data_IF_537322680361
#
_entry.id   IF_537322680361
#
_cell.length_a   1.000
_cell.length_b   1.000
_cell.length_c   1.000
_cell.angle_alpha   90.00
_cell.angle_beta   90.00
_cell.angle_gamma   90.00
#
_symmetry.space_group_name_H-M   'P 1'
#
loop_
_entity.id
_entity.type
_entity.pdbx_description
1 polymer ?
#
# COMPACT_ATOMS: atom_id res chain seq x y z
N UNK A 1 13.61 10.22 2.64
CA UNK A 1 12.59 8.84 2.05
C UNK A 1 11.74 8.89 0.28
N UNK A 2 11.87 7.26 0.32
CA UNK A 2 11.35 6.98 -1.53
C UNK A 2 9.54 7.67 -1.89
N UNK A 3 9.96 8.45 -2.50
CA UNK A 3 8.33 8.93 -3.31
C UNK A 3 8.14 7.36 -3.85
N UNK A 4 6.50 7.26 -4.26
CA UNK A 4 5.72 6.77 -5.08
C UNK A 4 6.15 6.50 -6.48
N UNK A 5 6.41 5.64 -7.07
CA UNK A 5 6.92 5.29 -9.10
C UNK A 5 5.30 4.75 -9.44
N UNK A 6 5.02 5.24 -10.87
CA UNK A 6 4.01 4.53 -11.81
C UNK A 6 4.73 3.23 -12.67
N UNK A 7 5.87 3.44 -12.88
CA UNK A 7 6.61 2.67 -13.26
C UNK A 7 6.76 1.43 -12.48
N UNK A 8 7.00 -0.16 -12.94
CA UNK A 8 7.15 -1.11 -12.23
C UNK A 8 8.74 -1.24 -11.40
N UNK A 9 9.01 -1.24 -10.49
CA UNK A 9 10.70 -1.20 -10.22
C UNK A 9 10.81 -2.38 -8.97
N UNK A 10 10.34 -2.78 -8.89
CA UNK A 10 10.05 -4.66 -8.85
C UNK A 10 9.10 -5.70 -8.88
N UNK A 11 9.95 -7.42 -8.96
CA UNK A 11 9.15 -8.31 -9.00
C UNK A 11 8.93 -8.33 -7.10
N UNK A 12 7.15 -8.89 -7.41
CA UNK A 12 6.46 -9.39 -6.35
C UNK A 12 5.46 -10.73 -6.58
N UNK A 13 5.75 -12.16 -5.70
CA UNK A 13 4.67 -13.30 -5.66
C UNK A 13 3.65 -13.02 -4.83
N UNK A 14 2.64 -13.83 -5.08
CA UNK A 14 1.74 -13.72 -4.42
C UNK A 14 2.06 -14.65 -3.00
N UNK A 15 3.35 -15.72 -2.74
CA UNK A 15 3.66 -16.49 -1.87
C UNK A 15 4.26 -15.74 -0.83
N UNK A 16 4.69 -13.94 -1.51
CA UNK A 16 5.55 -13.21 -0.49
C UNK A 16 3.97 -11.94 -0.16
N UNK A 17 2.97 -12.51 -0.57
CA UNK A 17 2.12 -11.42 -0.01
C UNK A 17 1.75 -11.41 1.75
N UNK A 18 2.09 -10.66 2.60
CA UNK A 18 1.76 -10.11 3.84
C UNK A 18 0.36 -9.91 4.05
N UNK A 19 -0.04 -9.26 3.25
CA UNK A 19 -1.53 -8.64 3.44
C UNK A 19 -2.02 -7.42 2.79
N UNK A 20 -3.52 -6.99 2.53
CA UNK A 20 -3.62 -6.32 1.79
C UNK A 20 -5.00 -5.21 2.84
N UNK A 21 -4.54 -3.82 2.38
CA UNK A 21 -4.77 -2.84 2.96
C UNK A 21 -5.64 -2.31 2.40
N UNK A 22 -7.51 -2.07 2.62
CA UNK A 22 -8.19 -1.05 1.52
C UNK A 22 -8.32 0.12 2.56
N UNK A 23 -8.20 1.26 1.61
CA UNK A 23 -8.49 2.43 2.31
C UNK A 23 -9.41 3.87 1.24
N UNK A 24 -10.00 4.55 1.63
CA UNK A 24 -10.65 5.68 1.16
C UNK A 24 -10.82 6.54 1.88
N UNK A 25 -11.44 7.78 0.88
CA UNK A 25 -11.77 8.92 1.81
C UNK A 25 -12.82 9.43 1.39
N UNK A 26 -14.35 8.52 1.95
CA UNK A 26 -15.62 8.45 1.71
C UNK A 26 -16.01 9.96 2.54
N UNK A 27 -15.89 9.94 3.74
CA UNK A 27 -16.23 10.88 4.76
C UNK A 27 -15.54 12.00 4.96
N UNK A 28 -14.54 12.22 3.62
CA UNK A 28 -13.21 13.16 4.03
C UNK A 28 -11.89 12.95 4.80
N UNK A 29 -12.46 12.23 5.41
CA UNK A 29 -11.15 11.37 6.35
C UNK A 29 -10.60 10.46 6.04
N UNK A 30 -9.46 10.10 6.12
CA UNK A 30 -8.95 8.64 5.67
C UNK A 30 -9.67 7.54 6.57
N UNK A 31 -10.16 6.61 5.89
CA UNK A 31 -10.57 5.43 6.29
C UNK A 31 -10.17 4.10 5.70
N UNK A 32 -9.45 3.59 6.83
CA UNK A 32 -8.67 1.99 6.36
C UNK A 32 -9.08 0.43 7.23
N UNK A 33 -8.64 -0.50 6.61
CA UNK A 33 -8.82 -1.65 7.05
C UNK A 33 -7.48 -2.56 6.30
N UNK A 34 -7.04 -2.91 7.54
CA UNK A 34 -5.87 -3.73 7.17
C UNK A 34 -6.29 -5.47 6.87
N UNK A 35 -6.20 -6.26 6.22
CA UNK A 35 -6.16 -7.62 6.07
C UNK A 35 -4.98 -8.33 6.19
N UNK A 36 -4.39 -8.80 7.25
CA UNK A 36 -3.34 -9.63 7.54
C UNK A 36 -3.59 -11.20 6.60
N UNK A 37 -2.45 -11.65 5.77
CA UNK A 37 -2.07 -13.10 5.24
C UNK A 37 -1.77 -13.86 6.46
N UNK A 38 -1.92 -15.18 6.37
CA UNK A 38 -0.98 -16.09 7.25
C UNK A 38 0.02 -16.25 7.52
N UNK A 39 1.16 -15.87 6.67
CA UNK A 39 2.42 -15.45 6.22
C UNK A 39 2.78 -14.17 7.57
N UNK A 40 2.24 -13.38 7.56
CA UNK A 40 2.62 -11.94 8.41
C UNK A 40 2.59 -12.93 9.61
N UNK A 41 1.95 -13.80 10.17
CA UNK A 41 1.82 -14.32 11.85
C UNK A 41 2.95 -15.45 11.84
N UNK A 42 2.90 -16.40 10.86
CA UNK A 42 4.03 -17.20 10.80
C UNK A 42 5.53 -16.69 11.19
N UNK A 43 5.71 -15.81 10.30
CA UNK A 43 6.89 -14.55 10.19
C UNK A 43 7.08 -13.91 11.99
N UNK A 44 6.08 -13.26 12.19
CA UNK A 44 6.28 -12.84 13.59
C UNK A 44 6.35 -13.74 14.63
N UNK A 45 5.77 -15.02 14.44
CA UNK A 45 6.00 -16.19 14.99
C UNK A 45 7.87 -16.92 15.49
N UNK A 46 8.04 -16.60 14.27
CA UNK A 46 9.51 -16.74 14.17
C UNK A 46 10.18 -15.27 14.29
N UNK A 47 9.47 -14.43 14.45
CA UNK A 47 10.16 -13.07 14.78
C UNK A 47 11.60 -12.38 13.68
N UNK A 48 11.02 -13.46 12.30
CA UNK A 48 11.40 -12.95 10.95
C UNK A 48 11.26 -11.56 10.28
N UNK A 49 9.94 -10.63 11.06
CA UNK A 49 9.87 -10.02 10.67
C UNK A 49 9.40 -8.53 11.59
N UNK A 50 9.98 -6.98 11.41
CA UNK A 50 10.14 -6.07 12.00
C UNK A 50 8.08 -5.60 12.21
N UNK A 51 6.94 -6.27 12.92
CA UNK A 51 6.07 -5.69 13.05
C UNK A 51 5.81 -3.91 12.83
N UNK A 52 6.47 -3.67 14.00
CA UNK A 52 6.52 -1.96 14.06
C UNK A 52 7.00 -1.03 12.72
N UNK A 53 7.80 -1.76 12.17
CA UNK A 53 8.49 -1.03 11.58
C UNK A 53 7.91 -1.01 10.00
N UNK A 54 7.05 -2.33 9.91
CA UNK A 54 6.17 -2.24 8.93
C UNK A 54 4.75 -1.31 8.75
N UNK A 55 4.07 -1.33 9.87
CA UNK A 55 3.44 -0.31 10.35
C UNK A 55 3.72 0.91 10.65
N UNK A 56 4.92 1.50 10.68
CA UNK A 56 5.57 3.12 9.94
C UNK A 56 5.67 3.54 8.87
N UNK A 57 5.96 1.68 7.65
CA UNK A 57 6.28 1.82 6.34
C UNK A 57 4.69 2.08 5.48
N UNK A 58 3.51 1.38 6.16
CA UNK A 58 2.15 1.41 5.78
C UNK A 58 1.70 3.28 6.17
N UNK A 59 2.18 3.75 7.36
CA UNK A 59 1.54 4.86 8.03
C UNK A 59 2.67 5.80 7.23
N UNK A 60 3.17 5.68 6.79
CA UNK A 60 4.18 6.36 5.98
C UNK A 60 3.43 6.99 4.61
N UNK A 61 2.68 5.70 4.04
CA UNK A 61 2.31 5.38 2.85
C UNK A 61 0.66 6.60 2.76
N UNK A 62 0.21 6.18 3.51
CA UNK A 62 -1.44 6.42 4.02
C UNK A 62 -1.41 8.55 4.51
N UNK A 63 -0.27 8.41 5.37
CA UNK A 63 -0.43 10.00 6.10
C UNK A 63 0.34 10.85 5.71
N UNK A 64 1.56 10.58 4.93
CA UNK A 64 2.42 11.48 4.32
C UNK A 64 2.01 11.64 2.62
N UNK A 65 2.25 10.25 1.96
CA UNK A 65 2.26 10.20 0.60
C UNK A 65 0.72 10.30 0.05
N UNK A 66 -0.20 9.68 0.65
CA UNK A 66 -1.72 9.34 0.24
C UNK A 66 -2.47 10.11 0.90
N UNK A 67 -2.17 11.06 1.43
CA UNK A 67 -3.14 11.71 2.99
C UNK A 67 -4.42 12.17 3.00
N UNK A 68 -4.98 12.72 1.32
CA UNK A 68 -6.11 12.93 0.76
C UNK A 68 -6.57 12.64 -0.19
N UNK A 69 -7.92 12.76 -0.45
CA UNK A 69 -8.80 12.49 -2.14
C UNK A 69 -7.80 12.78 -3.36
N UNK A 70 -7.30 14.12 -3.18
CA UNK A 70 -7.01 15.32 -4.36
C UNK A 70 -5.80 14.52 -4.62
N UNK A 71 -4.88 14.29 -3.45
CA UNK A 71 -3.46 13.29 -3.81
C UNK A 71 -3.73 12.04 -4.96
N UNK A 72 -4.76 11.11 -4.32
CA UNK A 72 -4.93 9.91 -5.28
C UNK A 72 -5.25 10.58 -6.47
N UNK A 73 -6.41 11.45 -7.08
CA UNK A 73 -6.43 12.49 -8.50
C UNK A 73 -5.41 12.66 -8.71
N UNK A 74 -4.59 13.43 -8.08
CA UNK A 74 -3.24 13.94 -8.96
C UNK A 74 -2.49 12.60 -9.52
N UNK A 75 -2.19 11.56 -8.12
CA UNK A 75 -1.21 10.28 -8.71
C UNK A 75 -2.42 9.48 -10.00
N UNK A 76 -3.41 9.35 -10.14
CA UNK A 76 -3.97 9.27 -10.94
C UNK A 76 -4.75 9.78 -12.70
N UNK A 77 -3.78 10.98 -12.48
CA UNK A 77 -4.50 12.26 -13.40
C UNK A 77 -5.39 12.55 -14.25
N UNK A 78 -6.76 12.21 -13.07
CA UNK A 78 -8.05 12.14 -13.41
C UNK A 78 -8.84 11.49 -12.40
N UNK A 79 -10.01 12.01 -12.73
CA UNK A 79 -11.11 10.94 -11.27
C UNK A 79 -12.04 9.86 -12.73
N UNK A 80 -12.75 9.12 -12.10
CA UNK A 80 -13.29 7.90 -12.68
C UNK A 80 -12.60 6.64 -12.44
N UNK A 81 -13.15 5.62 -12.60
CA UNK A 81 -12.32 4.71 -13.05
C UNK A 81 -11.74 4.05 -14.42
N UNK A 82 -11.64 4.83 -15.36
CA UNK A 82 -10.66 4.69 -16.13
C UNK A 82 -9.68 5.51 -16.04
N UNK A 83 -9.35 6.01 -14.78
CA UNK A 83 -7.74 6.58 -14.16
C UNK A 83 -6.99 6.12 -13.69
N UNK A 84 -7.93 4.75 -13.11
CA UNK A 84 -7.02 3.62 -12.13
C UNK A 84 -5.45 3.30 -11.98
N UNK A 85 -4.79 3.81 -11.26
CA UNK A 85 -3.42 3.68 -11.51
C UNK A 85 -2.65 2.93 -10.59
N UNK A 86 -1.76 1.93 -10.79
CA UNK A 86 -0.90 1.48 -10.61
C UNK A 86 0.09 1.94 -10.04
N UNK A 87 0.67 2.23 -8.35
CA UNK A 87 2.06 3.05 -8.29
C UNK A 87 2.65 1.87 -7.23
N UNK A 88 4.26 1.87 -7.41
CA UNK A 88 4.99 1.38 -6.49
C UNK A 88 6.07 2.11 -5.16
N UNK A 89 6.41 1.05 -4.35
CA UNK A 89 7.50 1.73 -3.71
C UNK A 89 7.98 0.63 -2.96
N UNK A 90 9.19 0.72 -3.01
CA UNK A 90 10.16 -0.01 -2.42
C UNK A 90 10.72 0.74 -1.29
N UNK A 91 10.28 -0.25 0.26
CA UNK A 91 10.95 0.19 1.47
C UNK A 91 11.84 -0.28 1.98
N UNK A 92 12.21 -0.19 3.52
CA UNK A 92 12.87 -1.60 4.11
C UNK A 92 12.65 -2.63 4.49
N UNK A 93 10.97 -2.91 4.98
CA UNK A 93 10.61 -4.16 5.73
C UNK A 93 9.65 -5.01 4.45
N UNK A 94 9.45 -4.21 3.34
CA UNK A 94 8.31 -4.11 2.41
C UNK A 94 8.76 -3.44 0.91
N UNK A 95 8.29 -4.03 -0.20
CA UNK A 95 7.81 -3.47 -1.22
C UNK A 95 6.11 -3.59 -1.19
N UNK A 96 5.47 -2.55 -1.68
CA UNK A 96 4.50 -2.10 -1.98
C UNK A 96 3.58 -1.86 -3.40
N UNK A 97 2.79 -2.59 -3.76
CA UNK A 97 2.09 -2.33 -4.85
C UNK A 97 0.50 -1.63 -4.43
N UNK A 98 0.07 -0.53 -5.14
CA UNK A 98 -0.81 0.50 -4.49
C UNK A 98 -1.77 0.55 -5.65
N UNK A 99 -2.78 -0.15 -5.37
CA UNK A 99 -4.08 0.26 -6.53
C UNK A 99 -4.58 1.58 -5.95
N UNK A 100 -4.45 3.10 -6.99
CA UNK A 100 -4.87 4.21 -6.58
C UNK A 100 -6.32 3.99 -7.30
N UNK A 101 -7.88 4.19 -6.66
CA UNK A 101 -8.53 4.30 -7.12
C UNK A 101 -9.74 5.67 -6.87
N UNK A 102 -9.22 6.65 -8.38
CA UNK A 102 -10.05 8.09 -7.99
C UNK A 102 -11.91 8.18 -7.58
N UNK A 103 -12.27 7.30 -7.10
CA UNK A 103 -13.34 7.68 -6.99
C UNK A 103 -13.93 7.80 -5.84
N UNK A 104 -14.91 8.45 -4.84
CA UNK A 104 -14.96 8.66 -3.53
C UNK A 104 -15.80 7.52 -2.91
N UNK A 105 -16.69 6.86 -3.75
CA UNK A 105 -17.28 6.03 -3.10
C UNK A 105 -16.79 4.28 -3.17
N UNK A 106 -15.43 4.73 -3.32
CA UNK A 106 -14.33 3.25 -3.89
C UNK A 106 -13.43 3.28 -3.06
N UNK A 107 -12.65 1.69 -3.01
CA UNK A 107 -11.71 1.62 -1.97
C UNK A 107 -10.49 1.59 -2.69
N UNK A 108 -9.34 2.35 -2.55
CA UNK A 108 -8.03 2.11 -2.75
C UNK A 108 -7.53 1.23 -2.40
N UNK A 109 -5.93 0.62 -2.54
CA UNK A 109 -5.83 -0.96 -1.83
C UNK A 109 -4.16 -0.63 -1.71
N UNK A 110 -3.62 -1.03 -0.90
CA UNK A 110 -2.01 -1.39 -0.19
C UNK A 110 -1.81 -2.59 -0.16
N UNK A 111 -1.33 -3.86 -1.05
CA UNK A 111 -1.10 -5.01 -1.80
C UNK A 111 0.66 -4.98 -0.77
N UNK A 112 0.95 -6.10 0.65
CA UNK A 112 2.10 -5.91 0.84
C UNK A 112 2.93 -6.82 0.68
N UNK A 113 4.29 -6.64 0.08
CA UNK A 113 5.04 -8.23 0.02
C UNK A 113 6.32 -7.95 0.72
N UNK A 114 6.14 -9.09 1.33
CA UNK A 114 7.67 -9.25 1.88
C UNK A 114 9.02 -8.81 1.34
N UNK A 115 9.82 -8.02 1.74
CA UNK A 115 10.82 -7.96 1.11
C UNK A 115 12.00 -9.03 1.56
N UNK A 116 12.09 -10.03 0.33
CA UNK A 116 13.09 -10.76 0.49
C UNK A 116 14.61 -10.52 0.94
N UNK A 117 15.49 -10.89 1.74
CA UNK A 117 16.66 -10.63 1.83
C UNK A 117 17.74 -10.81 0.24
N UNK A 118 18.44 -9.45 -0.02
CA UNK A 118 19.15 -10.10 -1.40
C UNK A 118 20.34 -10.81 -0.81
#
# INVERSE_FOLDING_TARGET
MKGLSKEKIFEYSSKELLGVMRFDFYDGGLANQWNPRDLIIELNDKKEIDLKKLQQELNYIQFELINNFDTVVRFCNGRGYDNETLVYIDLEVAKYVIKLVPVRDSYSYIYTYLKGEK
#
